data_IF_064823008342
#
_entry.id   IF_064823008342
#
_cell.length_a   1.000
_cell.length_b   1.000
_cell.length_c   1.000
_cell.angle_alpha   90.00
_cell.angle_beta   90.00
_cell.angle_gamma   90.00
#
_symmetry.space_group_name_H-M   'P 1'
#
loop_
_entity.id
_entity.type
_entity.pdbx_description
1 polymer ?
#
# COMPACT_ATOMS: atom_id res chain seq x y z
N UNK A 1 -6.17 9.08 4.73
CA UNK A 1 -5.92 10.05 4.39
C UNK A 1 -4.18 11.18 4.10
N UNK A 2 -3.64 10.94 5.22
CA UNK A 2 -1.95 11.45 4.94
C UNK A 2 -1.33 11.02 3.23
N UNK A 3 -1.10 10.06 3.36
CA UNK A 3 -0.97 9.17 1.73
C UNK A 3 -1.50 10.16 0.54
N UNK A 4 -2.89 9.58 0.99
CA UNK A 4 -3.75 10.86 -0.60
C UNK A 4 -3.23 11.79 -0.76
N UNK A 5 -3.32 12.60 0.06
CA UNK A 5 -2.71 14.21 0.71
C UNK A 5 -1.43 14.61 0.01
N UNK A 6 -0.48 13.65 0.20
CA UNK A 6 0.82 13.64 -0.30
C UNK A 6 0.74 13.15 -1.45
N UNK A 7 -0.22 12.13 -2.13
CA UNK A 7 0.02 11.86 -3.77
C UNK A 7 -0.84 13.12 -4.20
N UNK A 8 -1.77 13.87 -4.46
CA UNK A 8 -2.20 14.80 -4.32
C UNK A 8 -1.13 16.09 -4.24
N UNK A 9 -0.19 16.53 -3.27
CA UNK A 9 0.98 17.33 -2.84
C UNK A 9 1.88 17.36 -4.03
N UNK A 10 1.89 15.48 -4.47
CA UNK A 10 2.92 15.80 -5.24
C UNK A 10 2.45 16.30 -7.24
N UNK A 11 1.73 16.40 -7.05
CA UNK A 11 0.69 16.79 -8.87
C UNK A 11 -0.03 15.79 -8.96
N UNK A 12 -0.13 14.85 -8.79
CA UNK A 12 -1.79 13.87 -8.78
C UNK A 12 -2.97 14.41 -8.73
N UNK A 13 -3.48 14.82 -10.16
CA UNK A 13 -4.85 15.05 -10.29
C UNK A 13 -6.04 14.37 -9.47
N UNK A 14 -5.91 13.10 -9.66
CA UNK A 14 -7.11 12.11 -9.44
C UNK A 14 -6.41 10.75 -9.05
N UNK A 15 -6.90 10.29 -7.68
CA UNK A 15 -6.86 9.09 -6.78
C UNK A 15 -7.70 7.82 -7.10
N UNK A 16 -7.58 7.04 -8.06
CA UNK A 16 -8.53 6.49 -8.68
C UNK A 16 -8.38 5.23 -7.25
N UNK A 17 -7.30 4.64 -6.84
CA UNK A 17 -7.21 3.75 -6.02
C UNK A 17 -5.91 3.86 -5.04
N UNK A 18 -6.15 3.67 -3.79
CA UNK A 18 -4.90 3.08 -2.44
C UNK A 18 -5.37 2.21 -1.81
N UNK A 19 -5.10 1.43 -1.93
CA UNK A 19 -5.50 -0.33 -1.29
C UNK A 19 -4.35 -1.36 -0.52
N UNK A 20 -5.05 -1.53 0.25
CA UNK A 20 -4.41 -2.82 0.91
C UNK A 20 -4.99 -4.27 0.89
N UNK A 21 -4.33 -4.96 -0.39
CA UNK A 21 -5.06 -6.34 -0.68
C UNK A 21 -3.91 -7.30 -0.27
N UNK A 22 -4.50 -8.67 0.07
CA UNK A 22 -3.38 -9.96 -0.05
C UNK A 22 -2.42 -10.01 -0.77
N UNK A 23 -1.10 -10.85 -0.56
CA UNK A 23 -0.60 -10.78 -2.04
C UNK A 23 -1.38 -11.82 -3.00
N UNK A 24 -1.56 -13.21 -2.08
CA UNK A 24 -2.32 -14.32 -3.01
C UNK A 24 -2.78 -14.40 -3.75
N UNK A 25 -4.42 -13.57 -3.47
CA UNK A 25 -5.42 -13.29 -3.86
C UNK A 25 -6.60 -12.11 -4.52
N UNK A 26 -5.24 -10.88 -3.73
CA UNK A 26 -6.24 -9.35 -3.67
C UNK A 26 -7.31 -9.49 -2.99
N UNK A 27 -7.51 -10.00 -2.34
CA UNK A 27 -9.09 -9.84 -1.21
C UNK A 27 -8.41 -8.49 -0.17
N UNK A 28 -9.64 -7.84 -0.33
CA UNK A 28 -9.27 -6.90 0.80
C UNK A 28 -9.05 -6.98 1.84
N UNK A 29 -8.43 -6.71 2.55
CA UNK A 29 -7.33 -7.04 3.91
C UNK A 29 -7.68 -5.42 4.35
N UNK A 30 -7.72 -5.37 6.43
CA UNK A 30 -8.03 -4.21 7.09
C UNK A 30 -6.86 -4.09 8.02
N UNK A 31 -6.48 -5.34 8.05
CA UNK A 31 -5.13 -5.95 9.35
C UNK A 31 -4.29 -6.75 8.41
N UNK A 32 -2.76 -6.21 8.79
CA UNK A 32 -1.69 -7.05 8.00
C UNK A 32 -1.79 -8.04 8.70
N UNK A 33 -1.87 -9.20 8.87
CA UNK A 33 -2.11 -10.30 9.02
C UNK A 33 -1.34 -11.86 8.10
N UNK A 34 -0.69 -10.83 6.98
CA UNK A 34 -0.32 -11.72 6.09
C UNK A 34 0.36 -10.97 4.72
N UNK A 35 1.19 -11.71 4.09
CA UNK A 35 1.37 -10.63 3.06
C UNK A 35 0.83 -10.26 2.26
N UNK A 36 1.21 -8.60 1.87
CA UNK A 36 0.50 -7.60 1.48
C UNK A 36 0.62 -6.98 0.06
N UNK A 37 0.08 -6.19 -0.55
CA UNK A 37 0.35 -5.28 -1.64
C UNK A 37 -0.37 -4.13 -1.23
N UNK A 38 0.66 -3.02 -1.50
CA UNK A 38 -0.16 -1.09 -1.20
C UNK A 38 0.13 -1.00 -2.85
N UNK A 39 -1.36 -1.12 -3.02
CA UNK A 39 -1.52 -0.67 -4.40
C UNK A 39 -2.27 0.75 -4.71
N UNK A 40 -1.79 1.44 -5.99
CA UNK A 40 -2.29 3.04 -6.01
C UNK A 40 -2.18 2.61 -7.60
N UNK A 41 -3.38 3.36 -7.94
CA UNK A 41 -3.60 4.17 -9.46
C UNK A 41 -4.20 5.58 -9.23
N UNK A 42 -3.18 6.55 -10.22
CA UNK A 42 -3.46 8.08 -10.08
C UNK A 42 -3.04 8.59 -11.17
N UNK A 43 -3.63 9.59 -11.80
CA UNK A 43 -3.57 10.61 -12.97
C UNK A 43 -2.29 11.88 -12.69
N UNK A 44 -1.27 11.89 -13.55
CA UNK A 44 -0.30 12.92 -13.51
C UNK A 44 -0.47 13.41 -14.95
N UNK A 45 -1.81 14.53 -15.17
CA UNK A 45 -2.10 15.42 -16.12
C UNK A 45 -3.10 14.30 -16.40
N UNK A 46 -3.14 13.81 -17.94
CA UNK A 46 -3.90 12.60 -18.91
C UNK A 46 -3.12 11.52 -18.95
N UNK A 47 -2.13 11.37 -17.92
CA UNK A 47 -1.17 9.99 -17.79
C UNK A 47 -1.82 9.44 -16.94
N UNK A 48 -2.35 8.00 -16.98
CA UNK A 48 -2.49 7.02 -15.62
C UNK A 48 -1.41 6.21 -15.34
N UNK A 49 -0.92 6.30 -14.16
CA UNK A 49 0.36 5.86 -13.69
C UNK A 49 -0.80 4.43 -12.55
N UNK A 50 0.45 3.73 -12.32
CA UNK A 50 -0.01 2.42 -11.56
C UNK A 50 1.61 2.12 -11.06
N UNK A 51 1.26 1.89 -9.86
CA UNK A 51 2.65 1.26 -9.14
C UNK A 51 1.71 0.07 -7.70
N UNK A 52 3.02 -0.54 -7.22
CA UNK A 52 2.60 -1.11 -6.21
C UNK A 52 3.76 -1.71 -5.07
N UNK A 53 3.97 -1.63 -3.75
CA UNK A 53 4.77 -2.19 -3.11
C UNK A 53 4.50 -2.99 -2.41
N UNK A 54 5.39 -4.55 -2.23
CA UNK A 54 5.00 -5.33 -0.89
C UNK A 54 4.89 -4.90 0.14
N UNK A 55 4.35 -5.49 0.89
CA UNK A 55 4.67 -5.38 2.38
C UNK A 55 4.43 -6.84 3.44
N UNK A 56 5.59 -7.23 3.54
CA UNK A 56 5.70 -8.45 4.79
C UNK A 56 4.62 -8.72 5.91
N UNK A 57 4.26 -9.85 6.23
CA UNK A 57 3.39 -9.72 7.14
C UNK A 57 4.64 -9.48 8.32
N UNK A 58 3.65 -8.74 9.22
CA UNK A 58 4.39 -8.58 10.64
C UNK A 58 4.85 -9.93 11.07
N UNK A 59 5.92 -10.18 11.15
CA UNK A 59 6.12 -11.41 12.24
C UNK A 59 5.96 -11.00 13.64
N UNK A 60 5.09 -11.49 14.58
CA UNK A 60 5.05 -11.85 15.45
C UNK A 60 5.91 -11.76 16.28
N UNK A 61 6.38 -11.06 17.53
CA UNK A 61 7.47 -11.47 18.28
C UNK A 61 8.79 -11.41 17.63
N UNK A 62 9.92 -10.43 17.76
CA UNK A 62 11.20 -10.81 17.74
C UNK A 62 11.56 -11.53 19.14
N UNK A 63 11.81 -12.50 19.54
CA UNK A 63 12.42 -12.59 20.88
C UNK A 63 13.04 -11.61 21.40
N UNK A 64 13.48 -11.20 21.80
CA UNK A 64 14.57 -10.39 22.67
C UNK A 64 15.62 -11.63 23.34
N UNK A 65 16.32 -12.00 22.40
CA UNK A 65 17.18 -13.34 22.92
C UNK A 65 18.24 -11.34 23.70
N UNK A 66 18.11 -11.79 25.17
CA UNK A 66 19.00 -11.23 25.75
C UNK A 66 20.12 -11.63 25.97
N UNK A 67 21.54 -11.16 25.52
CA UNK A 67 23.08 -11.50 25.79
C UNK A 67 23.74 -10.47 26.30
#
# INVERSE_FOLDING_TARGET
DEARSAIAAAGYTRIEYLELRAEGDLAPIQTLDRPARLLAAAWLGDTRLIDNVQIPSRSGAITRTAA
#
